data_IF_696267028364
#
_entry.id   IF_696267028364
#
_cell.length_a   1.000
_cell.length_b   1.000
_cell.length_c   1.000
_cell.angle_alpha   90.00
_cell.angle_beta   90.00
_cell.angle_gamma   90.00
#
_symmetry.space_group_name_H-M   'P 1'
#
loop_
_entity.id
_entity.type
_entity.pdbx_description
1 polymer ?
#
# COMPACT_ATOMS: atom_id res chain seq x y z
N UNK A 1 -6.63 19.33 2.62
CA UNK A 1 -5.62 18.41 1.43
C UNK A 1 -4.26 18.79 1.17
N UNK A 2 -3.23 17.92 0.62
CA UNK A 2 -2.23 17.98 0.77
C UNK A 2 -1.89 18.91 -0.84
N UNK A 3 -1.55 20.36 -1.37
CA UNK A 3 -0.84 20.61 -2.39
C UNK A 3 0.23 19.78 -2.87
N UNK A 4 0.68 19.14 -3.82
CA UNK A 4 1.70 18.32 -4.32
C UNK A 4 2.27 19.36 -4.91
N UNK A 5 1.82 20.26 -5.49
CA UNK A 5 2.61 21.51 -6.47
C UNK A 5 3.11 22.51 -5.37
N UNK A 6 2.92 23.37 -4.54
CA UNK A 6 3.56 24.00 -3.76
C UNK A 6 4.33 23.22 -2.63
N UNK A 7 4.01 21.15 -2.17
CA UNK A 7 5.23 21.01 -1.68
C UNK A 7 6.15 21.01 -2.48
N UNK A 8 6.03 20.48 -3.57
CA UNK A 8 7.29 20.20 -4.23
C UNK A 8 8.00 21.43 -5.12
N UNK A 9 7.48 22.62 -4.52
CA UNK A 9 8.33 24.24 -4.52
C UNK A 9 9.29 23.88 -3.63
N UNK A 10 8.92 23.63 -2.67
CA UNK A 10 10.04 24.17 -1.05
C UNK A 10 10.69 22.75 -1.01
N UNK A 11 10.45 21.42 -1.39
CA UNK A 11 11.22 20.60 -0.78
C UNK A 11 10.97 19.01 -1.66
N UNK A 12 11.64 17.95 -2.35
CA UNK A 12 11.34 16.88 -2.43
C UNK A 12 10.00 16.04 -1.99
N UNK A 13 9.57 15.59 -2.63
CA UNK A 13 8.47 14.91 -2.11
C UNK A 13 8.92 13.06 -1.76
N UNK A 14 8.49 13.10 -0.37
CA UNK A 14 9.34 11.35 -0.21
C UNK A 14 8.10 10.60 0.04
N UNK A 15 8.08 8.97 -0.58
CA UNK A 15 7.29 8.52 -0.67
C UNK A 15 7.13 7.51 0.17
N UNK A 16 7.21 6.38 0.67
CA UNK A 16 7.23 5.14 1.18
C UNK A 16 8.01 4.38 0.73
N UNK A 17 8.53 3.17 1.53
CA UNK A 17 9.64 2.28 1.06
C UNK A 17 8.46 1.08 0.07
N UNK A 18 8.98 0.37 0.40
CA UNK A 18 8.33 -1.21 0.03
C UNK A 18 7.95 -1.82 1.05
N UNK A 19 6.27 -2.26 0.32
CA UNK A 19 5.61 -2.82 1.69
C UNK A 19 6.24 -4.23 1.22
N UNK A 20 6.67 -5.32 0.82
CA UNK A 20 6.83 -7.11 0.26
C UNK A 20 7.67 -6.66 1.15
N UNK A 21 8.82 -5.52 1.68
CA UNK A 21 10.43 -5.97 2.47
C UNK A 21 10.11 -5.58 3.85
N UNK A 22 9.10 -4.80 4.15
CA UNK A 22 8.77 -4.65 5.81
C UNK A 22 7.69 -5.42 5.82
N UNK A 23 6.74 -5.70 5.18
CA UNK A 23 5.75 -6.76 5.25
C UNK A 23 6.23 -7.85 5.04
N UNK A 24 6.75 -8.87 6.08
CA UNK A 24 6.72 -10.47 5.16
C UNK A 24 5.80 -11.40 5.33
N UNK A 25 5.08 -11.61 4.14
CA UNK A 25 3.81 -12.29 3.74
C UNK A 25 4.37 -14.01 4.53
N UNK A 26 3.41 -14.64 3.97
CA UNK A 26 3.88 -16.40 5.08
C UNK A 26 4.19 -17.22 2.84
N UNK A 27 4.88 -18.00 3.18
CA UNK A 27 5.77 -18.38 2.40
C UNK A 27 4.64 -18.78 1.42
N UNK A 28 4.96 -18.90 0.24
CA UNK A 28 3.62 -18.85 -1.37
C UNK A 28 2.28 -18.04 -1.24
N UNK A 29 2.46 -17.15 -0.34
CA UNK A 29 1.18 -15.88 -0.76
C UNK A 29 1.72 -14.42 -0.90
N UNK A 30 1.04 -14.10 -2.10
CA UNK A 30 1.51 -12.42 -2.42
C UNK A 30 0.84 -11.59 -0.97
N UNK A 31 1.68 -10.50 -1.02
CA UNK A 31 1.71 -9.21 0.26
C UNK A 31 0.46 -9.14 -0.45
N UNK A 32 -0.05 -8.95 -1.48
CA UNK A 32 -1.57 -8.34 -1.39
C UNK A 32 -2.89 -8.98 -0.50
N UNK A 33 -2.54 -10.11 -0.68
CA UNK A 33 -3.35 -11.13 0.01
C UNK A 33 -3.65 -10.65 1.44
N UNK A 34 -2.91 -10.12 2.32
CA UNK A 34 -2.76 -9.47 3.59
C UNK A 34 -4.00 -8.17 3.51
N UNK A 35 -4.31 -7.62 2.35
CA UNK A 35 -5.29 -6.88 2.19
C UNK A 35 -6.07 -7.12 3.46
N UNK A 36 -6.89 -8.53 2.87
CA UNK A 36 -7.58 -9.15 3.70
C UNK A 36 -7.51 -10.38 4.97
N UNK A 37 -6.65 -10.82 4.96
CA UNK A 37 -6.17 -11.97 5.55
C UNK A 37 -5.37 -11.10 6.58
N UNK A 38 -4.59 -10.31 6.88
CA UNK A 38 -4.12 -9.26 8.17
C UNK A 38 -4.17 -7.79 7.77
N UNK A 39 -4.97 -7.35 7.80
CA UNK A 39 -5.34 -5.88 7.28
C UNK A 39 -5.25 -4.96 8.43
N UNK A 40 -4.61 -5.64 9.61
CA UNK A 40 -3.65 -4.61 10.55
C UNK A 40 -2.47 -4.53 10.24
N UNK A 41 -2.06 -5.85 10.05
CA UNK A 41 -0.35 -5.98 9.60
C UNK A 41 0.19 -4.93 8.61
N UNK A 42 -1.09 -4.80 7.04
CA UNK A 42 -0.45 -3.65 6.55
C UNK A 42 -0.90 -2.49 6.91
N UNK A 43 -1.65 -2.13 7.44
CA UNK A 43 -2.46 -0.53 8.14
C UNK A 43 -0.64 -0.58 9.06
N UNK A 44 -0.43 -0.96 9.64
CA UNK A 44 0.73 -0.91 10.74
C UNK A 44 2.05 -0.49 9.37
N UNK A 45 2.02 -1.11 8.60
CA UNK A 45 3.13 -0.63 8.06
C UNK A 45 3.07 0.63 7.35
N UNK A 46 1.52 1.12 6.91
CA UNK A 46 1.71 2.23 6.28
C UNK A 46 1.59 3.58 7.15
N UNK A 47 1.40 2.68 8.62
CA UNK A 47 1.45 3.92 9.71
C UNK A 47 2.88 4.12 9.94
N UNK A 48 3.70 3.17 9.98
CA UNK A 48 5.00 3.46 10.23
C UNK A 48 5.87 3.93 8.89
N UNK A 49 5.38 3.87 8.02
CA UNK A 49 5.96 4.84 6.74
C UNK A 49 5.70 6.26 7.14
N UNK A 50 4.44 6.51 7.45
CA UNK A 50 3.84 7.96 7.59
C UNK A 50 4.35 8.44 8.70
N UNK A 51 5.08 7.65 10.04
CA UNK A 51 5.20 8.06 11.55
C UNK A 51 7.07 8.75 10.81
N UNK A 52 7.79 7.86 10.07
CA UNK A 52 8.98 7.77 9.57
C UNK A 52 9.32 9.17 9.21
N UNK A 53 7.88 10.00 8.27
CA UNK A 53 8.09 11.13 7.50
C UNK A 53 7.65 11.39 6.33
N UNK A 54 7.21 9.77 5.32
CA UNK A 54 6.44 9.70 4.46
C UNK A 54 5.43 10.86 3.66
N UNK A 55 5.39 11.41 2.86
CA UNK A 55 4.49 12.67 2.48
C UNK A 55 3.40 11.68 1.84
N UNK A 56 4.21 10.98 0.80
CA UNK A 56 2.95 9.48 0.38
C UNK A 56 2.92 8.36 0.73
N UNK A 57 1.88 7.55 0.60
CA UNK A 57 2.25 6.04 0.62
C UNK A 57 1.41 5.63 -0.43
N UNK A 58 1.97 4.73 -0.78
CA UNK A 58 0.86 3.53 -2.53
C UNK A 58 0.20 2.71 -1.67
N UNK A 59 -0.69 2.41 -2.62
CA UNK A 59 -1.95 1.17 -1.91
C UNK A 59 -0.70 -0.16 -2.04
N UNK A 60 -1.21 -0.90 -1.23
CA UNK A 60 -0.88 -2.68 -1.07
C UNK A 60 -1.46 -3.33 -2.63
N UNK A 61 -1.40 -2.62 -3.72
CA UNK A 61 -1.75 -3.23 -5.03
C UNK A 61 -0.60 -3.81 -6.22
N UNK A 62 0.60 -3.97 -5.84
CA UNK A 62 1.60 -4.32 -6.75
C UNK A 62 1.47 -4.94 -8.15
N UNK A 63 1.07 -6.36 -7.69
CA UNK A 63 0.93 -7.42 -7.89
C UNK A 63 -0.05 -7.90 -8.47
N UNK A 64 -0.85 -6.69 -8.37
CA UNK A 64 -2.61 -6.54 -9.64
C UNK A 64 -3.13 -6.83 -10.00
N UNK A 65 -2.00 -5.73 -11.41
CA UNK A 65 -2.29 -5.79 -12.64
C UNK A 65 -2.17 -7.54 -13.22
N UNK A 66 -1.25 -8.10 -12.60
CA UNK A 66 -0.80 -9.78 -13.22
C UNK A 66 -1.57 -10.73 -12.62
N UNK A 67 -2.64 -10.19 -11.22
CA UNK A 67 -3.65 -11.05 -10.80
C UNK A 67 -4.91 -10.95 -12.04
N UNK A 68 -5.09 -9.75 -12.06
CA UNK A 68 -6.38 -9.11 -13.06
C UNK A 68 -6.12 -9.95 -14.22
N UNK A 69 -4.79 -9.91 -14.89
CA UNK A 69 -4.67 -9.97 -16.60
C UNK A 69 -4.85 -12.07 -16.45
N UNK A 70 -4.55 -12.39 -15.30
CA UNK A 70 -4.62 -14.05 -15.40
C UNK A 70 -6.31 -14.48 -14.56
N UNK A 71 -7.00 -13.44 -14.91
CA UNK A 71 -8.22 -13.47 -14.20
C UNK A 71 -8.41 -14.29 -13.11
N UNK A 72 -7.76 -13.64 -12.02
CA UNK A 72 -7.91 -14.62 -10.71
C UNK A 72 -8.55 -13.95 -10.20
N UNK A 73 -9.42 -14.86 -9.49
CA UNK A 73 -11.08 -14.85 -8.65
C UNK A 73 -10.32 -13.95 -6.86
N UNK A 74 -10.92 -12.82 -7.11
CA UNK A 74 -10.88 -11.82 -5.80
C UNK A 74 -9.64 -11.08 -6.20
N UNK A 75 -9.45 -10.64 -7.36
CA UNK A 75 -8.03 -9.75 -7.22
C UNK A 75 -9.19 -8.07 -7.03
N UNK A 76 -10.32 -8.08 -7.51
CA UNK A 76 -10.94 -6.72 -7.38
C UNK A 76 -11.04 -6.08 -5.45
N UNK A 77 -11.58 -7.75 -4.63
CA UNK A 77 -11.60 -7.24 -3.06
C UNK A 77 -10.19 -7.10 -2.85
N UNK A 78 -9.13 -7.51 -3.08
CA UNK A 78 -7.68 -6.87 -2.75
C UNK A 78 -7.35 -5.73 -3.15
N UNK A 79 -7.83 -5.75 -3.96
CA UNK A 79 -7.72 -3.95 -5.04
C UNK A 79 -8.25 -2.56 -3.70
N UNK A 80 -9.65 -2.92 -3.70
CA UNK A 80 -10.51 -2.18 -3.03
C UNK A 80 -10.17 -1.90 -1.63
N UNK A 81 -9.74 -3.37 -1.00
CA UNK A 81 -9.52 -3.44 0.81
C UNK A 81 -7.92 -2.99 0.55
N UNK A 82 -6.82 -3.16 -0.47
CA UNK A 82 -5.46 -2.41 -0.54
C UNK A 82 -5.66 -0.86 -0.63
N UNK A 83 -6.68 -0.07 -1.25
CA UNK A 83 -7.35 1.35 -1.01
C UNK A 83 -7.46 1.62 -0.24
N UNK A 84 -8.68 0.99 0.62
CA UNK A 84 -8.96 0.91 1.72
C UNK A 84 -8.07 1.46 3.29
N UNK A 85 -7.27 0.33 3.04
CA UNK A 85 -6.55 0.35 4.12
C UNK A 85 -5.24 1.85 3.52
N UNK A 86 -4.70 1.95 2.87
CA UNK A 86 -3.95 3.25 2.43
C UNK A 86 -4.49 4.39 2.73
N UNK A 87 -5.96 4.37 2.33
CA UNK A 87 -6.90 5.90 2.77
C UNK A 87 -7.04 6.38 4.22
N UNK A 88 -7.36 4.81 5.11
CA UNK A 88 -7.37 5.04 7.11
C UNK A 88 -5.97 5.30 7.02
N UNK A 89 -5.23 4.97 6.70
CA UNK A 89 -3.74 5.48 7.08
C UNK A 89 -3.37 6.81 7.32
N UNK A 90 -3.87 7.24 6.03
CA UNK A 90 -3.15 8.83 5.45
C UNK A 90 -4.08 9.89 6.28
#
# INVERSE_FOLDING_TARGET
MLDVRKLLAQRPLLFDGGMGTYYKAKPGQECEQANLTDPEGILAVHRAYLAAGADAIKTNTFSLPRLAAAQQPGWEQLADAGWQLAAKAA
#
